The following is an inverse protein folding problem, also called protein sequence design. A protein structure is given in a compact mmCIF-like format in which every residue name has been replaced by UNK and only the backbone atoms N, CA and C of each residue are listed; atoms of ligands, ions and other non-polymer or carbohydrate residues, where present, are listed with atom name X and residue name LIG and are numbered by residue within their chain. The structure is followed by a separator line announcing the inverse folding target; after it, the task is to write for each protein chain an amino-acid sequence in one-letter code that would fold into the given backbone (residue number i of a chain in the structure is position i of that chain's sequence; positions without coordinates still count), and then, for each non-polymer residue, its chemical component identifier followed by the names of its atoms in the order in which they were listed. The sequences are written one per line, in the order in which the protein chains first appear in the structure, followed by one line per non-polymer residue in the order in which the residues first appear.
data_IF_662025442949
#
_entry.id   IF_662025442949
#
_cell.length_a   1.000
_cell.length_b   1.000
_cell.length_c   1.000
_cell.angle_alpha   90.00
_cell.angle_beta   90.00
_cell.angle_gamma   90.00
#
_symmetry.space_group_name_H-M   'P 1'
#
loop_
_entity.id
_entity.type
_entity.pdbx_description
1 polymer ?
#
# COMPACT_ATOMS: atom_id res chain seq x y z
N UNK A 1 38.10 -10.75 43.90
CA UNK A 1 38.83 -9.32 44.60
C UNK A 1 38.71 -9.79 45.68
N UNK A 2 37.64 -9.91 46.88
CA UNK A 2 37.03 -10.54 48.41
C UNK A 2 37.95 -11.62 48.56
N UNK A 3 38.80 -12.40 48.44
CA UNK A 3 39.54 -13.32 48.44
C UNK A 3 41.07 -12.64 49.44
N UNK A 4 41.35 -11.37 48.64
CA UNK A 4 42.78 -10.90 48.51
C UNK A 4 42.38 -9.61 49.56
N UNK A 5 40.98 -9.16 50.54
CA UNK A 5 41.08 -8.09 51.42
C UNK A 5 41.10 -7.10 50.29
N UNK A 6 41.10 -6.77 49.31
CA UNK A 6 40.78 -5.95 48.32
C UNK A 6 39.77 -4.61 48.23
N UNK A 7 39.26 -3.61 48.09
CA UNK A 7 37.81 -3.10 47.94
C UNK A 7 37.67 -3.53 46.44
N UNK A 8 36.52 -4.32 46.04
CA UNK A 8 35.70 -4.13 44.35
C UNK A 8 35.86 -2.81 43.99
N UNK A 9 36.08 -3.20 42.73
CA UNK A 9 35.82 -2.05 41.55
C UNK A 9 37.59 -1.10 41.68
N UNK A 10 38.70 -1.99 41.65
CA UNK A 10 39.89 -1.43 41.23
C UNK A 10 40.15 -0.27 39.83
N UNK A 11 39.27 -1.07 38.86
CA UNK A 11 39.34 -0.43 37.59
C UNK A 11 38.16 -0.21 37.02
N UNK A 12 37.31 1.02 36.83
CA UNK A 12 36.17 1.59 36.69
C UNK A 12 36.01 2.56 35.53
N UNK A 13 35.16 2.10 34.66
CA UNK A 13 35.21 3.15 33.93
C UNK A 13 34.52 4.49 34.31
N UNK A 14 35.45 5.26 34.28
CA UNK A 14 34.76 6.70 34.61
C UNK A 14 35.21 7.92 34.15
N UNK A 15 34.42 9.28 33.53
CA UNK A 15 34.44 10.38 33.10
C UNK A 15 35.36 10.76 33.82
N UNK A 16 36.51 11.83 33.05
CA UNK A 16 37.37 12.56 34.17
C UNK A 16 36.91 13.47 34.88
N UNK A 17 35.79 14.11 34.75
CA UNK A 17 35.16 14.90 34.96
C UNK A 17 34.20 14.57 36.95
N UNK A 18 34.27 13.46 36.64
CA UNK A 18 33.46 12.24 37.63
C UNK A 18 34.99 12.23 38.62
N UNK A 19 35.67 11.75 38.10
CA UNK A 19 37.09 11.27 38.79
C UNK A 19 37.98 12.30 39.39
N UNK A 20 38.00 13.59 38.85
CA UNK A 20 38.23 15.17 39.46
C UNK A 20 37.54 15.41 40.62
N UNK A 21 35.56 15.01 40.63
CA UNK A 21 34.87 15.40 41.70
C UNK A 21 34.66 14.90 42.65
N UNK A 22 35.65 13.53 42.74
CA UNK A 22 35.54 12.14 43.37
C UNK A 22 36.96 12.59 44.22
N UNK A 23 38.39 13.06 43.66
CA UNK A 23 39.29 13.72 44.82
C UNK A 23 39.11 14.98 45.76
N UNK A 24 37.94 15.47 44.89
CA UNK A 24 37.70 16.88 45.70
C UNK A 24 36.52 16.54 46.89
N UNK A 25 36.18 15.21 46.67
CA UNK A 25 35.01 14.65 47.93
C UNK A 25 33.93 15.18 47.31
N UNK A 26 33.69 15.78 46.36
CA UNK A 26 32.21 15.85 45.83
C UNK A 26 31.39 14.68 45.02
N UNK A 27 30.16 14.88 45.37
CA UNK A 27 29.18 13.96 44.68
C UNK A 27 29.19 14.30 43.33
N UNK A 28 28.63 14.14 41.82
CA UNK A 28 28.64 14.71 41.18
C UNK A 28 27.28 13.95 41.10
N UNK A 29 26.01 14.37 40.54
CA UNK A 29 24.67 14.46 40.06
C UNK A 29 25.21 13.56 38.96
N UNK A 30 24.72 12.59 38.15
CA UNK A 30 24.64 12.27 36.81
C UNK A 30 23.48 13.18 36.38
N UNK A 31 23.98 14.54 35.23
CA UNK A 31 22.76 14.92 34.78
C UNK A 31 22.19 14.22 33.47
N UNK A 32 21.55 12.89 33.30
CA UNK A 32 21.20 12.71 32.08
C UNK A 32 20.46 13.32 31.11
N UNK A 33 19.51 14.23 31.93
CA UNK A 33 18.85 15.30 30.92
C UNK A 33 19.87 16.52 30.32
N UNK A 34 20.05 16.37 29.60
CA UNK A 34 21.18 17.72 28.97
C UNK A 34 20.20 18.36 27.46
N UNK A 35 20.76 19.71 27.11
CA UNK A 35 20.03 20.11 25.70
C UNK A 35 20.47 19.38 24.80
N UNK A 36 21.76 18.66 24.76
CA UNK A 36 21.94 18.12 23.69
C UNK A 36 21.24 16.49 23.76
N UNK A 37 21.10 15.81 24.45
CA UNK A 37 20.06 14.74 25.02
C UNK A 37 18.83 14.60 24.49
N UNK A 38 18.19 16.04 25.13
CA UNK A 38 16.86 16.41 24.25
C UNK A 38 16.56 16.40 22.96
N UNK A 39 17.40 17.31 22.81
CA UNK A 39 17.34 17.62 20.88
C UNK A 39 17.16 16.39 19.94
N UNK A 40 18.26 15.52 20.27
CA UNK A 40 18.39 13.94 20.15
C UNK A 40 17.16 12.93 20.27
N UNK A 41 16.59 12.91 21.74
CA UNK A 41 15.30 12.48 21.81
C UNK A 41 14.20 13.08 20.55
N UNK A 42 14.15 14.21 20.87
CA UNK A 42 12.97 15.12 20.18
C UNK A 42 13.24 14.62 18.69
N UNK A 43 14.78 14.54 17.40
CA UNK A 43 14.49 14.00 16.73
C UNK A 43 14.53 12.89 16.23
N UNK A 44 14.66 11.75 16.98
CA UNK A 44 14.39 10.15 17.39
C UNK A 44 12.59 10.03 17.31
N UNK A 45 12.46 10.74 18.25
CA UNK A 45 10.74 11.00 18.29
C UNK A 45 10.31 11.58 16.99
N UNK A 46 10.62 12.64 16.36
CA UNK A 46 9.66 12.87 15.04
C UNK A 46 10.52 12.30 14.61
N UNK A 47 11.29 11.33 13.62
CA UNK A 47 11.76 10.26 12.97
C UNK A 47 10.86 8.77 13.24
N UNK A 48 10.53 8.38 14.34
CA UNK A 48 9.47 7.36 14.58
C UNK A 48 8.10 7.46 14.47
N UNK A 49 7.62 9.32 14.59
CA UNK A 49 6.35 9.25 14.04
C UNK A 49 6.16 9.57 12.71
N UNK A 50 7.15 9.76 11.83
CA UNK A 50 7.10 10.16 10.33
C UNK A 50 6.41 8.80 9.83
N UNK A 51 7.90 7.82 10.60
CA UNK A 51 7.93 6.32 9.83
C UNK A 51 6.17 5.69 10.56
N UNK A 52 5.99 5.59 11.47
CA UNK A 52 4.52 5.22 11.91
C UNK A 52 3.36 5.42 10.53
N UNK A 53 3.50 7.08 11.02
CA UNK A 53 2.65 7.65 9.75
C UNK A 53 2.67 7.10 8.33
N UNK A 54 3.91 6.84 7.99
CA UNK A 54 3.89 5.82 6.63
C UNK A 54 3.65 4.62 6.33
N UNK A 55 4.07 4.11 7.47
CA UNK A 55 3.92 2.59 7.81
C UNK A 55 1.90 2.45 7.81
N UNK A 56 1.18 3.27 8.66
CA UNK A 56 0.01 3.13 8.80
C UNK A 56 -0.93 4.01 7.43
N UNK A 57 -0.51 4.52 6.62
CA UNK A 57 -0.76 5.01 5.22
C UNK A 57 -0.77 4.47 3.96
N UNK A 58 0.03 3.28 4.29
CA UNK A 58 0.59 2.03 3.33
C UNK A 58 -0.78 1.70 2.88
N UNK A 59 -1.10 1.81 1.39
CA UNK A 59 -1.66 0.74 0.64
C UNK A 59 -1.67 -0.79 0.59
N UNK A 60 -3.34 -1.31 1.24
CA UNK A 60 -3.28 -2.90 1.37
C UNK A 60 -3.80 -3.03 0.14
N UNK A 61 -4.18 -2.21 -0.58
CA UNK A 61 -5.24 -2.75 -1.98
C UNK A 61 -3.78 -2.38 -2.86
N UNK A 62 -3.48 -3.42 -3.72
CA UNK A 62 -2.63 -2.75 -5.24
C UNK A 62 -3.48 -3.38 -6.37
N UNK A 63 -3.98 -2.64 -7.74
CA UNK A 63 -4.49 -3.08 -8.76
C UNK A 63 -3.54 -2.86 -10.11
N UNK A 64 -3.42 -4.00 -10.55
CA UNK A 64 -2.82 -4.14 -11.88
C UNK A 64 -3.88 -4.72 -13.26
N UNK A 65 -3.71 -3.69 -14.22
CA UNK A 65 -4.89 -4.29 -15.28
C UNK A 65 -4.03 -4.09 -16.67
N UNK A 66 -3.87 -5.23 -17.00
CA UNK A 66 -3.16 -5.68 -17.86
C UNK A 66 -4.67 -6.00 -19.84
N UNK A 67 -4.50 -4.77 -20.99
CA UNK A 67 -5.51 -5.05 -21.48
C UNK A 67 -4.73 -6.51 -22.82
N UNK A 68 -5.69 -7.05 -23.31
CA UNK A 68 -5.41 -8.34 -23.64
C UNK A 68 -4.89 -8.12 -25.12
N UNK A 69 -4.38 -8.33 -25.47
CA UNK A 69 -3.52 -7.55 -27.01
C UNK A 69 -3.67 -8.60 -28.46
N UNK A 70 -4.92 -10.25 -27.97
CA UNK A 70 -4.65 -10.68 -29.28
C UNK A 70 -6.10 -11.39 -28.95
N UNK A 71 -7.44 -11.00 -29.18
CA UNK A 71 -7.58 -9.60 -29.78
C UNK A 71 -7.84 -8.87 -29.06
N UNK A 72 -7.52 -7.11 -29.82
CA UNK A 72 -7.41 -5.93 -29.21
C UNK A 72 -9.14 -5.56 -28.51
N UNK A 73 -9.84 -5.66 -29.63
CA UNK A 73 -11.34 -5.78 -29.35
C UNK A 73 -12.02 -7.02 -29.79
N UNK A 74 -13.26 -7.32 -29.97
CA UNK A 74 -14.12 -8.08 -30.19
C UNK A 74 -15.68 -7.30 -30.41
N UNK A 75 -16.26 -7.02 -31.70
CA UNK A 75 -17.61 -6.90 -32.03
C UNK A 75 -18.43 -7.72 -31.64
N UNK A 76 -19.54 -7.48 -30.72
CA UNK A 76 -20.84 -8.05 -30.08
C UNK A 76 -21.66 -8.06 -31.86
N UNK A 77 -22.68 -8.74 -31.71
CA UNK A 77 -23.88 -8.78 -32.39
C UNK A 77 -24.82 -8.21 -32.97
N UNK A 78 -24.54 -7.42 -31.29
CA UNK A 78 -25.60 -6.15 -31.24
C UNK A 78 -25.09 -5.05 -31.58
N UNK A 79 -23.40 -5.05 -32.33
CA UNK A 79 -22.90 -3.57 -32.66
C UNK A 79 -21.90 -3.20 -31.21
N UNK A 80 -22.11 -3.84 -30.06
CA UNK A 80 -21.26 -3.03 -29.07
C UNK A 80 -19.91 -3.44 -29.17
N UNK A 81 -18.65 -2.73 -28.70
CA UNK A 81 -17.64 -2.96 -28.55
C UNK A 81 -16.67 -3.98 -27.18
N UNK A 82 -16.37 -4.60 -27.06
CA UNK A 82 -15.97 -5.59 -25.66
C UNK A 82 -14.73 -5.86 -26.05
N UNK A 83 -14.12 -5.21 -24.93
CA UNK A 83 -12.35 -5.33 -24.61
C UNK A 83 -12.03 -5.72 -23.64
N UNK A 84 -11.35 -6.94 -23.35
CA UNK A 84 -10.75 -8.44 -22.78
C UNK A 84 -9.74 -7.65 -21.70
N UNK A 85 -9.87 -7.17 -20.50
CA UNK A 85 -8.83 -7.02 -19.37
C UNK A 85 -8.60 -8.67 -18.61
N UNK A 86 -6.61 -8.82 -18.17
CA UNK A 86 -6.52 -9.05 -17.01
C UNK A 86 -6.07 -8.49 -15.78
N UNK A 87 -7.16 -8.26 -15.05
CA UNK A 87 -6.67 -7.73 -13.66
C UNK A 87 -6.45 -8.28 -12.34
N UNK A 88 -5.31 -8.09 -11.69
CA UNK A 88 -4.98 -9.10 -10.63
C UNK A 88 -5.07 -7.32 -9.76
N UNK A 89 -5.92 -8.21 -8.63
CA UNK A 89 -5.66 -7.55 -7.26
C UNK A 89 -5.00 -8.40 -6.17
N UNK A 90 -4.05 -7.72 -5.72
CA UNK A 90 -3.07 -8.12 -4.74
C UNK A 90 -3.78 -7.31 -3.45
N UNK A 91 -3.97 -8.40 -2.56
CA UNK A 91 -4.29 -8.26 -0.94
C UNK A 91 -3.01 -8.30 -0.43
N UNK A 92 -2.83 -7.05 0.72
CA UNK A 92 -1.25 -7.69 1.53
C UNK A 92 -2.08 -7.31 2.94
N UNK A 93 -3.74 -7.58 2.69
CA UNK A 93 -4.29 -7.69 3.94
C UNK A 93 -3.62 -8.78 4.90
N UNK A 94 -3.56 -8.98 6.16
CA UNK A 94 -3.75 -10.26 7.18
C UNK A 94 -5.30 -11.56 6.95
N UNK A 95 -6.34 -10.58 6.20
CA UNK A 95 -7.42 -11.12 6.37
C UNK A 95 -8.16 -11.34 4.63
N UNK A 96 -9.18 -11.64 4.15
CA UNK A 96 -9.37 -12.28 3.08
C UNK A 96 -10.43 -10.84 2.80
N UNK A 97 -10.68 -10.62 1.79
CA UNK A 97 -10.85 -9.10 0.99
C UNK A 97 -11.67 -9.59 -0.08
N UNK A 98 -12.95 -8.83 -0.15
CA UNK A 98 -13.80 -8.61 -1.12
C UNK A 98 -13.61 -6.89 -1.90
N UNK A 99 -13.55 -6.77 -3.29
CA UNK A 99 -13.21 -5.95 -4.28
C UNK A 99 -14.33 -5.70 -4.83
N UNK A 100 -15.08 -4.54 -5.02
CA UNK A 100 -16.08 -4.02 -5.75
C UNK A 100 -15.33 -3.25 -7.02
N UNK A 101 -15.31 -3.90 -7.98
CA UNK A 101 -15.13 -3.04 -9.76
C UNK A 101 -15.78 -2.20 -9.88
N UNK A 102 -14.94 -1.07 -10.40
CA UNK A 102 -15.93 -0.01 -11.11
C UNK A 102 -15.17 0.59 -12.12
N UNK A 103 -15.73 0.29 -13.07
CA UNK A 103 -14.98 1.55 -14.66
C UNK A 103 -15.34 3.40 -14.36
N UNK A 104 -14.43 4.08 -13.60
CA UNK A 104 -14.91 5.81 -13.63
C UNK A 104 -14.86 6.41 -14.61
N UNK A 105 -14.05 5.78 -15.70
CA UNK A 105 -14.09 6.44 -17.11
C UNK A 105 -13.69 6.07 -17.95
N UNK A 106 -14.77 5.79 -19.27
CA UNK A 106 -16.12 6.77 -19.50
C UNK A 106 -16.94 6.14 -19.07
N UNK A 107 -17.95 6.70 -18.26
CA UNK A 107 -19.49 6.48 -18.04
C UNK A 107 -20.21 5.37 -19.12
N UNK A 108 -21.12 4.91 -18.81
CA UNK A 108 -21.91 3.82 -19.58
C UNK A 108 -21.13 2.53 -19.99
N UNK A 109 -20.04 2.32 -19.39
CA UNK A 109 -19.94 0.60 -19.30
C UNK A 109 -20.09 -0.26 -18.46
N UNK A 110 -20.34 -1.26 -20.14
CA UNK A 110 -20.95 -2.63 -18.46
C UNK A 110 -19.90 -3.29 -18.20
N UNK A 111 -19.83 -4.05 -17.67
CA UNK A 111 -18.67 -4.59 -16.77
C UNK A 111 -19.35 -5.88 -16.11
N UNK A 112 -18.43 -7.13 -16.95
CA UNK A 112 -18.28 -8.49 -16.59
C UNK A 112 -17.58 -9.15 -16.41
N UNK A 113 -17.44 -10.04 -15.10
CA UNK A 113 -16.10 -10.69 -14.93
C UNK A 113 -16.46 -12.09 -15.40
N UNK A 114 -15.74 -12.45 -15.66
CA UNK A 114 -15.58 -14.26 -15.90
C UNK A 114 -16.24 -14.97 -15.04
N UNK A 115 -17.28 -15.54 -14.72
CA UNK A 115 -18.00 -16.58 -13.94
C UNK A 115 -18.64 -15.82 -13.36
N UNK A 116 -18.78 -14.48 -13.63
CA UNK A 116 -19.69 -14.01 -12.59
C UNK A 116 -20.72 -12.88 -13.63
N UNK A 117 -20.97 -13.26 -15.12
CA UNK A 117 -21.78 -12.57 -16.11
C UNK A 117 -23.00 -11.46 -15.88
N UNK A 118 -23.71 -12.20 -15.03
CA UNK A 118 -25.15 -11.47 -14.69
C UNK A 118 -24.89 -10.91 -13.39
N UNK A 119 -23.59 -11.23 -12.65
CA UNK A 119 -23.99 -10.08 -11.45
C UNK A 119 -23.72 -8.54 -11.76
N UNK A 120 -24.88 -7.72 -11.11
CA UNK A 120 -24.86 -6.34 -11.14
C UNK A 120 -23.86 -5.38 -10.86
N UNK A 121 -22.92 -6.49 -9.40
CA UNK A 121 -21.79 -5.45 -8.89
C UNK A 121 -21.06 -6.67 -8.98
N UNK A 122 -19.93 -7.10 -9.77
CA UNK A 122 -18.94 -8.00 -9.74
C UNK A 122 -17.83 -7.79 -8.92
N UNK A 123 -18.18 -8.80 -7.53
CA UNK A 123 -16.94 -8.61 -6.53
C UNK A 123 -15.74 -9.61 -6.65
N UNK A 124 -14.48 -9.40 -6.54
CA UNK A 124 -13.31 -9.76 -6.54
C UNK A 124 -12.89 -10.33 -5.06
N UNK A 125 -13.08 -11.55 -5.04
CA UNK A 125 -12.50 -12.39 -3.42
C UNK A 125 -11.53 -12.79 -3.76
N UNK A 126 -10.28 -12.07 -3.20
CA UNK A 126 -9.23 -12.19 -2.78
C UNK A 126 -8.41 -12.75 -1.32
N UNK A 127 -8.00 -13.99 -1.21
CA UNK A 127 -7.63 -14.27 0.03
C UNK A 127 -6.69 -13.60 0.92
N UNK A 128 -5.98 -13.93 2.01
CA UNK A 128 -5.10 -12.78 2.46
C UNK A 128 -4.18 -13.31 1.93
N UNK A 129 -3.10 -11.89 2.06
CA UNK A 129 -1.58 -11.95 1.38
C UNK A 129 -1.36 -12.82 0.24
N UNK A 130 -2.40 -12.67 -1.12
CA UNK A 130 -2.25 -13.13 -2.10
C UNK A 130 -2.96 -12.01 -2.99
N UNK A 131 -2.32 -12.99 -4.51
CA UNK A 131 -2.76 -12.11 -5.96
C UNK A 131 -4.22 -12.87 -6.20
N UNK A 132 -5.23 -12.15 -6.17
CA UNK A 132 -6.03 -12.65 -7.20
C UNK A 132 -6.30 -12.31 -8.72
N UNK A 133 -6.44 -13.04 -9.85
CA UNK A 133 -6.20 -12.88 -11.12
C UNK A 133 -7.69 -13.23 -11.84
N UNK A 134 -7.79 -12.52 -12.50
CA UNK A 134 -9.39 -12.18 -13.02
C UNK A 134 -9.38 -11.76 -14.35
N UNK A 135 -10.34 -11.93 -15.16
CA UNK A 135 -10.98 -11.92 -16.54
C UNK A 135 -12.15 -10.77 -16.62
N UNK A 136 -11.58 -9.67 -17.18
CA UNK A 136 -12.68 -8.92 -16.96
C UNK A 136 -12.55 -8.12 -18.38
N UNK A 137 -14.33 -8.17 -18.57
CA UNK A 137 -14.75 -7.87 -19.99
C UNK A 137 -15.72 -6.29 -19.56
N UNK A 138 -14.67 -5.32 -21.18
CA UNK A 138 -15.90 -3.98 -20.66
C UNK A 138 -16.12 -4.13 -21.97
N UNK A 139 -17.64 -3.25 -22.01
CA UNK A 139 -18.10 -3.19 -23.00
C UNK A 139 -18.67 -2.12 -23.25
N UNK A 140 -18.46 -0.94 -24.19
CA UNK A 140 -19.36 0.04 -24.76
C UNK A 140 -19.86 -0.38 -25.62
N UNK A 141 -21.59 0.70 -26.10
CA UNK A 141 -22.18 0.81 -27.40
C UNK A 141 -21.25 1.73 -28.11
N UNK A 142 -21.40 0.94 -29.52
CA UNK A 142 -20.77 1.66 -30.78
C UNK A 142 -20.66 2.68 -30.77
N UNK A 143 -21.64 3.34 -30.29
CA UNK A 143 -22.21 5.24 -31.06
C UNK A 143 -21.12 5.62 -29.78
N UNK A 144 -20.94 5.38 -28.53
CA UNK A 144 -20.04 5.57 -26.99
C UNK A 144 -19.07 5.75 -27.45
N UNK A 145 -18.16 5.06 -28.38
CA UNK A 145 -16.69 4.94 -28.77
C UNK A 145 -16.48 5.33 -30.01
N UNK A 146 -15.86 6.94 -30.23
CA UNK A 146 -15.68 8.21 -30.73
C UNK A 146 -13.78 7.63 -31.65
N UNK A 147 -13.54 7.43 -30.65
CA UNK A 147 -11.78 7.17 -31.10
C UNK A 147 -11.32 5.77 -30.85
N UNK A 148 -10.36 5.46 -31.66
CA UNK A 148 -9.86 3.86 -31.98
C UNK A 148 -8.81 3.51 -30.31
N UNK A 149 -8.68 4.61 -29.66
CA UNK A 149 -8.14 4.47 -28.20
C UNK A 149 -9.12 5.51 -27.38
N UNK A 150 -9.45 5.15 -26.41
CA UNK A 150 -10.20 5.74 -25.61
C UNK A 150 -9.20 5.97 -23.96
N UNK A 151 -9.43 6.94 -23.45
CA UNK A 151 -8.64 6.58 -21.97
C UNK A 151 -9.59 5.97 -21.04
N UNK A 152 -9.30 5.02 -20.19
CA UNK A 152 -10.26 4.40 -19.30
C UNK A 152 -9.59 4.26 -18.00
N UNK A 153 -10.26 4.68 -16.97
CA UNK A 153 -9.98 4.60 -15.63
C UNK A 153 -10.78 3.53 -14.66
N UNK A 154 -10.03 2.41 -14.22
CA UNK A 154 -10.66 1.05 -13.72
C UNK A 154 -9.97 1.33 -12.31
N UNK A 155 -11.52 0.97 -11.34
CA UNK A 155 -10.82 1.55 -9.95
C UNK A 155 -11.44 -0.04 -8.87
N UNK A 156 -10.58 -0.56 -7.73
CA UNK A 156 -11.28 -1.20 -6.91
C UNK A 156 -11.72 -0.73 -5.67
N UNK A 157 -12.50 -0.82 -4.96
CA UNK A 157 -12.71 -0.14 -4.01
C UNK A 157 -13.06 -1.90 -3.05
N UNK A 158 -12.54 -1.81 -1.50
CA UNK A 158 -12.22 -2.13 -0.58
C UNK A 158 -13.73 -2.41 -0.24
N UNK A 159 -15.01 -3.45 0.00
CA UNK A 159 -16.07 -3.50 0.88
C UNK A 159 -15.93 -3.55 2.72
N UNK A 160 -14.55 -3.65 2.71
CA UNK A 160 -14.52 -3.38 4.21
C UNK A 160 -13.56 -2.19 4.45
N UNK A 161 -12.82 -1.94 3.78
CA UNK A 161 -12.45 -0.67 4.37
C UNK A 161 -12.56 0.97 3.27
N UNK A 162 -13.35 0.07 2.59
CA UNK A 162 -13.55 1.40 1.44
C UNK A 162 -12.18 2.24 0.86
N UNK A 163 -10.92 1.72 1.21
CA UNK A 163 -10.24 1.98 0.64
C UNK A 163 -10.12 1.31 -1.05
N UNK A 164 -9.47 2.83 -1.93
CA UNK A 164 -9.70 2.71 -3.67
C UNK A 164 -8.02 2.86 -3.91
N UNK A 165 -8.06 1.86 -4.63
CA UNK A 165 -7.08 1.41 -6.06
C UNK A 165 -7.19 1.87 -7.16
N UNK A 166 -6.87 2.90 -8.01
CA UNK A 166 -7.03 3.26 -9.26
C UNK A 166 -6.19 2.75 -10.55
N UNK A 167 -6.04 2.58 -11.47
CA UNK A 167 -5.44 2.10 -12.80
C UNK A 167 -5.87 2.68 -14.30
N UNK A 168 -5.39 3.44 -14.97
CA UNK A 168 -5.71 4.08 -16.11
C UNK A 168 -5.23 2.92 -16.92
N UNK A 169 -5.46 2.91 -18.14
CA UNK A 169 -5.65 1.90 -19.34
C UNK A 169 -5.69 2.53 -20.58
N UNK A 170 -6.59 1.77 -21.42
CA UNK A 170 -6.95 2.04 -22.89
C UNK A 170 -7.86 1.32 -23.19
N UNK A 171 -8.86 1.82 -23.47
CA UNK A 171 -10.18 1.02 -24.51
C UNK A 171 -9.44 1.09 -26.06
N UNK A 172 -9.91 -0.02 -26.53
CA UNK A 172 -9.47 -0.03 -27.78
C UNK A 172 -10.39 -0.30 -28.99
N UNK A 173 -10.74 0.10 -30.03
CA UNK A 173 -12.07 0.09 -30.68
C UNK A 173 -11.50 0.22 -32.67
N UNK A 174 -12.43 -0.19 -33.08
CA UNK A 174 -12.49 -0.40 -34.90
C UNK A 174 -11.98 1.42 -34.91
N UNK A 175 -11.17 1.75 -36.05
CA UNK A 175 -11.20 2.54 -36.78
C UNK A 175 -12.42 2.97 -37.67
#
# INVERSE_FOLDING_TARGET
MHKIGRAPDLIAYDSLTRSKARSEGRSEKLRLVRLRTMIYAALLLVGAAVMLVALSTRSTAELSVLPDRAPLFVRLANGDIRNSYTVKASNKSRQDRKYAIVVERPAGAQVSLLGQEHATNPALAVPKDTVGTFRLFITFPAEAVKHSKTPLTISIRDLTTGEVSRRDTVFSAPR
#
